data_IF_014618116350
#
_entry.id   IF_014618116350
#
_cell.length_a   1.000
_cell.length_b   1.000
_cell.length_c   1.000
_cell.angle_alpha   90.00
_cell.angle_beta   90.00
_cell.angle_gamma   90.00
#
_symmetry.space_group_name_H-M   'P 1'
#
loop_
_entity.id
_entity.type
_entity.pdbx_description
1 polymer ?
#
# COMPACT_ATOMS: atom_id res chain seq x y z
N UNK A 1 -26.74 21.46 -12.81
CA UNK A 1 -26.24 21.38 -11.39
C UNK A 1 -25.50 20.07 -10.91
N UNK A 2 -25.44 19.46 -11.82
CA UNK A 2 -25.10 18.11 -11.93
C UNK A 2 -23.19 17.84 -12.31
N UNK A 3 -22.97 19.13 -13.09
CA UNK A 3 -21.68 19.06 -13.78
C UNK A 3 -20.22 19.33 -12.69
N UNK A 4 -20.64 20.56 -11.99
CA UNK A 4 -20.03 20.99 -10.97
C UNK A 4 -19.78 20.18 -9.30
N UNK A 5 -20.80 19.11 -9.54
CA UNK A 5 -20.74 18.17 -7.83
C UNK A 5 -19.72 17.11 -8.94
N UNK A 6 -19.47 16.84 -9.62
CA UNK A 6 -18.75 15.38 -10.32
C UNK A 6 -17.30 15.92 -10.76
N UNK A 7 -16.98 16.87 -10.66
CA UNK A 7 -15.91 18.07 -11.28
C UNK A 7 -14.88 17.94 -9.58
N UNK A 8 -15.58 18.27 -9.08
CA UNK A 8 -15.25 17.87 -7.20
C UNK A 8 -15.08 16.82 -6.89
N UNK A 9 -15.86 15.63 -7.20
CA UNK A 9 -15.86 14.54 -6.52
C UNK A 9 -14.11 13.50 -7.86
N UNK A 10 -14.59 14.03 -8.57
CA UNK A 10 -13.00 13.31 -9.52
C UNK A 10 -11.60 14.49 -8.89
N UNK A 11 -11.66 15.21 -8.73
CA UNK A 11 -10.59 16.16 -8.22
C UNK A 11 -10.69 15.75 -6.84
N UNK A 12 -11.27 15.09 -5.98
CA UNK A 12 -11.19 14.78 -4.52
C UNK A 12 -10.47 13.23 -4.87
N UNK A 13 -10.80 12.37 -5.29
CA UNK A 13 -10.32 10.90 -5.84
C UNK A 13 -8.87 11.51 -6.74
N UNK A 14 -8.80 12.16 -7.61
CA UNK A 14 -7.37 12.58 -7.67
C UNK A 14 -6.19 12.57 -6.77
N UNK A 15 -6.70 13.39 -6.13
CA UNK A 15 -5.55 14.22 -4.94
C UNK A 15 -5.69 13.08 -4.18
N UNK A 16 -6.53 12.20 -3.32
CA UNK A 16 -6.12 11.01 -2.79
C UNK A 16 -5.17 9.74 -3.39
N UNK A 17 -5.47 9.62 -4.64
CA UNK A 17 -5.00 8.60 -5.51
C UNK A 17 -3.18 9.48 -5.72
N UNK A 18 -3.25 10.38 -6.25
CA UNK A 18 -1.59 11.36 -6.68
C UNK A 18 -0.89 10.90 -5.14
N UNK A 19 -1.73 11.33 -4.31
CA UNK A 19 -0.82 10.89 -2.48
C UNK A 19 -0.51 10.23 -2.28
N UNK A 20 -1.68 8.53 -3.04
CA UNK A 20 -1.47 7.68 -2.43
C UNK A 20 0.05 6.75 -3.41
N UNK A 21 0.00 7.25 -4.61
CA UNK A 21 0.88 7.21 -6.10
C UNK A 21 2.36 7.97 -5.46
N UNK A 22 2.33 9.03 -5.12
CA UNK A 22 3.52 9.55 -4.43
C UNK A 22 4.39 8.42 -3.32
N UNK A 23 3.58 8.51 -2.17
CA UNK A 23 3.69 7.37 -0.91
C UNK A 23 3.99 6.31 -1.36
N UNK A 24 3.41 5.60 -2.44
CA UNK A 24 3.77 4.06 -3.21
C UNK A 24 4.98 4.08 -3.75
N UNK A 25 5.21 5.17 -4.55
CA UNK A 25 6.97 5.29 -4.63
C UNK A 25 7.67 5.67 -4.23
N UNK A 26 7.87 6.22 -3.41
CA UNK A 26 8.77 6.85 -2.67
C UNK A 26 9.14 5.57 -1.63
N UNK A 27 7.81 4.86 -0.86
CA UNK A 27 8.03 3.42 -0.03
C UNK A 27 8.88 2.37 -1.31
N UNK A 28 8.30 2.08 -2.16
CA UNK A 28 9.42 1.35 -2.86
C UNK A 28 10.68 2.04 -3.53
N UNK A 29 10.87 3.21 -3.47
CA UNK A 29 12.34 3.51 -4.06
C UNK A 29 12.94 3.24 -2.76
N UNK A 30 12.64 3.60 -1.27
CA UNK A 30 13.38 3.17 -0.35
C UNK A 30 13.87 1.93 -0.22
N UNK A 31 12.41 1.22 -0.14
CA UNK A 31 13.00 -0.28 -0.25
C UNK A 31 14.05 -1.03 -1.17
N UNK A 32 13.31 -1.06 -2.38
CA UNK A 32 14.14 -1.42 -3.12
C UNK A 32 15.82 -0.50 -2.54
N UNK A 33 16.11 0.14 -2.30
CA UNK A 33 17.21 0.85 -2.24
C UNK A 33 18.08 0.03 -0.82
N UNK A 34 17.18 0.03 0.15
CA UNK A 34 17.91 0.09 1.48
C UNK A 34 17.78 -2.14 1.70
N UNK A 35 16.63 -2.39 1.07
CA UNK A 35 16.59 -3.97 1.57
C UNK A 35 16.68 -5.22 0.73
N UNK A 36 16.94 -4.58 -0.83
CA UNK A 36 17.23 -5.82 -1.41
C UNK A 36 18.64 -5.79 -2.07
N UNK A 37 19.36 -4.37 -2.11
CA UNK A 37 20.99 -4.20 -1.73
C UNK A 37 21.43 -5.26 -1.40
N UNK A 38 21.20 -5.77 -0.32
CA UNK A 38 21.88 -7.56 0.85
C UNK A 38 21.14 -8.98 0.24
N UNK A 39 20.43 -9.13 -0.77
CA UNK A 39 19.57 -9.91 -0.67
C UNK A 39 20.24 -10.51 -2.29
N UNK A 40 20.85 -9.57 -3.14
CA UNK A 40 21.44 -9.41 -4.62
C UNK A 40 22.47 -10.70 -5.16
N UNK A 41 22.44 -11.13 -4.11
CA UNK A 41 23.99 -12.22 -4.00
C UNK A 41 23.57 -13.79 -4.09
N UNK A 42 22.72 -14.62 -3.41
CA UNK A 42 22.82 -15.68 -2.85
C UNK A 42 22.02 -16.30 -4.14
N UNK A 43 20.78 -16.55 -4.77
CA UNK A 43 20.24 -17.40 -5.69
C UNK A 43 19.56 -16.78 -6.76
N UNK A 44 18.89 -17.40 -8.34
CA UNK A 44 18.23 -16.69 -9.09
C UNK A 44 17.20 -16.63 -8.56
N UNK A 45 16.16 -17.80 -8.35
CA UNK A 45 14.80 -17.72 -7.57
C UNK A 45 14.57 -17.04 -6.62
N UNK A 46 15.22 -16.07 -5.04
CA UNK A 46 15.24 -15.36 -4.38
C UNK A 46 14.55 -13.70 -4.92
N UNK A 47 14.80 -13.65 -5.95
CA UNK A 47 14.84 -12.08 -6.67
C UNK A 47 12.95 -12.01 -6.50
N UNK A 48 12.41 -13.33 -7.36
CA UNK A 48 10.74 -12.91 -7.35
C UNK A 48 10.08 -12.97 -5.49
N UNK A 49 10.40 -13.40 -5.00
CA UNK A 49 9.99 -13.59 -3.60
C UNK A 49 10.29 -12.27 -3.09
N UNK A 50 11.46 -11.34 -2.86
CA UNK A 50 11.72 -10.38 -2.41
C UNK A 50 11.33 -9.46 -2.91
N UNK A 51 10.57 -9.03 -4.38
CA UNK A 51 10.19 -8.15 -5.25
C UNK A 51 8.54 -8.12 -4.64
N UNK A 52 7.92 -9.45 -4.32
CA UNK A 52 6.61 -9.64 -3.73
C UNK A 52 6.48 -9.13 -2.24
N UNK A 53 7.76 -9.15 -1.45
CA UNK A 53 7.44 -8.94 -0.16
C UNK A 53 8.12 -7.47 0.16
N UNK A 54 8.80 -6.80 -1.47
CA UNK A 54 9.02 -5.03 -1.26
C UNK A 54 7.32 -4.55 -1.71
N UNK A 55 6.79 -5.21 -2.63
CA UNK A 55 5.68 -4.66 -3.06
C UNK A 55 4.59 -5.04 -1.91
N UNK A 56 4.25 -5.78 -1.08
CA UNK A 56 3.59 -5.85 -0.14
C UNK A 56 3.86 -4.90 0.93
N UNK A 57 4.99 -4.65 1.37
CA UNK A 57 5.47 -3.43 2.41
C UNK A 57 4.87 -2.32 1.95
N UNK A 58 5.59 -1.91 0.56
CA UNK A 58 5.16 -0.42 -0.16
C UNK A 58 3.55 -0.35 0.01
N UNK A 59 2.84 -1.01 -0.71
CA UNK A 59 1.59 -1.01 -0.27
C UNK A 59 0.75 -0.60 0.85
N UNK A 60 1.47 -2.03 1.57
CA UNK A 60 0.95 -1.47 3.44
C UNK A 60 1.38 -0.23 4.05
N UNK A 61 2.76 0.09 3.47
CA UNK A 61 2.73 1.67 3.93
C UNK A 61 1.97 2.74 3.14
N UNK A 62 1.72 2.66 2.05
CA UNK A 62 1.12 3.61 1.22
C UNK A 62 -0.67 3.66 1.87
N UNK A 63 -0.87 2.68 1.43
CA UNK A 63 -2.55 2.18 2.54
C UNK A 63 -2.75 2.86 3.91
N UNK A 64 -1.44 2.84 4.54
CA UNK A 64 -1.53 3.74 6.45
C UNK A 64 -1.13 5.32 5.60
N UNK A 65 -0.42 5.92 4.86
CA UNK A 65 -0.32 6.81 4.60
C UNK A 65 -1.74 7.53 4.05
N UNK A 66 -2.60 7.05 3.37
CA UNK A 66 -4.14 7.28 2.77
C UNK A 66 -4.97 7.24 3.61
N UNK A 67 -5.01 6.46 5.20
CA UNK A 67 -5.54 6.01 6.29
C UNK A 67 -5.22 7.90 6.77
N UNK A 68 -3.83 8.14 6.97
CA UNK A 68 -3.91 9.25 7.34
C UNK A 68 -4.41 10.35 6.65
N UNK A 69 -4.53 10.60 5.57
CA UNK A 69 -4.49 11.67 4.74
C UNK A 69 -6.32 11.39 4.66
N UNK A 70 -7.26 10.51 4.44
CA UNK A 70 -8.04 10.55 4.68
C UNK A 70 -9.07 11.20 6.28
N UNK A 71 -8.03 10.94 7.31
CA UNK A 71 -8.20 11.44 8.68
C UNK A 71 -7.81 12.94 8.45
N UNK A 72 -6.98 13.84 7.84
CA UNK A 72 -6.34 15.12 7.69
C UNK A 72 -7.71 15.55 6.68
N UNK A 73 -8.26 14.97 5.81
CA UNK A 73 -9.57 15.76 4.49
C UNK A 73 -11.04 15.93 5.51
N UNK A 74 -10.73 14.79 6.33
CA UNK A 74 -11.94 14.48 7.45
C UNK A 74 -11.97 16.05 8.27
N UNK A 75 -10.60 16.15 8.72
CA UNK A 75 -11.08 17.45 9.72
C UNK A 75 -10.91 18.37 8.79
N UNK A 76 -10.11 18.42 8.17
CA UNK A 76 -10.38 19.90 6.95
C UNK A 76 -11.74 20.14 6.46
N UNK A 77 -13.20 18.73 6.54
CA UNK A 77 -14.26 19.54 6.05
C UNK A 77 -14.00 19.32 4.31
N UNK A 78 -12.94 18.50 3.81
CA UNK A 78 -13.00 18.58 2.22
C UNK A 78 -13.62 17.49 1.63
N UNK A 79 -13.85 16.56 2.14
CA UNK A 79 -14.63 15.40 1.44
C UNK A 79 -15.85 15.14 1.64
N UNK A 80 -16.75 14.78 0.52
CA UNK A 80 -18.26 14.42 0.58
C UNK A 80 -18.61 13.09 1.69
N UNK A 81 -19.57 12.88 2.28
CA UNK A 81 -19.71 12.62 3.59
C UNK A 81 -19.61 10.96 3.20
N UNK A 82 -20.18 10.70 1.98
CA UNK A 82 -20.54 9.29 1.62
C UNK A 82 -19.15 8.70 0.98
N UNK A 83 -18.73 9.55 0.38
CA UNK A 83 -17.25 9.03 0.03
C UNK A 83 -15.99 8.88 0.97
N UNK A 84 -16.37 9.53 2.08
CA UNK A 84 -15.38 9.28 3.22
C UNK A 84 -15.99 8.02 3.83
N UNK A 85 -16.81 7.84 3.92
CA UNK A 85 -17.19 6.40 4.57
C UNK A 85 -17.12 5.22 3.80
N UNK A 86 -16.99 4.98 2.32
CA UNK A 86 -16.84 4.19 1.29
C UNK A 86 -14.98 3.75 1.32
N UNK A 87 -14.35 5.13 1.39
CA UNK A 87 -13.14 4.94 1.23
C UNK A 87 -12.56 4.22 2.65
N UNK A 88 -12.92 5.20 4.12
CA UNK A 88 -12.53 4.54 5.43
C UNK A 88 -12.28 2.72 5.24
N UNK A 89 -13.94 2.78 4.74
CA UNK A 89 -14.07 0.98 5.21
C UNK A 89 -12.90 0.26 4.36
N UNK A 90 -12.67 0.77 2.70
CA UNK A 90 -11.84 0.09 1.83
C UNK A 90 -10.60 0.25 2.40
N UNK A 91 -9.84 1.46 2.53
CA UNK A 91 -8.43 1.41 3.21
C UNK A 91 -8.46 0.40 4.66
N UNK A 92 -9.37 0.33 5.60
CA UNK A 92 -9.29 -0.21 6.85
C UNK A 92 -9.29 -1.55 6.37
N UNK A 93 -10.10 -1.82 5.77
CA UNK A 93 -10.68 -3.50 5.18
C UNK A 93 -9.48 -4.04 4.36
N UNK A 94 -8.89 -3.42 3.43
CA UNK A 94 -7.80 -3.86 2.20
C UNK A 94 -6.20 -3.94 3.52
N UNK A 95 -5.94 -3.10 4.18
CA UNK A 95 -5.16 -2.82 5.15
C UNK A 95 -5.39 -4.42 5.93
N UNK A 96 -6.21 -4.94 6.91
CA UNK A 96 -6.38 -5.95 8.03
C UNK A 96 -6.14 -7.06 6.98
N UNK A 97 -6.71 -7.22 5.68
CA UNK A 97 -5.97 -8.01 4.45
C UNK A 97 -4.84 -8.47 4.12
N UNK A 98 -4.36 -7.29 4.00
CA UNK A 98 -2.79 -7.04 3.68
C UNK A 98 -2.06 -7.61 4.92
N UNK A 99 -2.32 -6.91 6.19
CA UNK A 99 -1.72 -6.74 7.34
C UNK A 99 -1.48 -8.83 7.78
N UNK A 100 -2.57 -8.95 8.02
CA UNK A 100 -3.15 -10.27 9.09
C UNK A 100 -2.96 -11.66 7.96
N UNK A 101 -3.14 -11.31 6.80
CA UNK A 101 -3.23 -12.56 5.61
C UNK A 101 -2.27 -12.35 4.76
N UNK A 102 -1.59 -11.73 4.43
CA UNK A 102 -0.78 -11.61 3.32
C UNK A 102 0.90 -11.47 3.66
N UNK A 103 1.27 -10.88 4.65
CA UNK A 103 2.00 -10.46 5.26
C UNK A 103 2.64 -12.42 6.06
N UNK A 104 1.61 -12.59 7.32
CA UNK A 104 2.10 -14.09 7.97
C UNK A 104 2.15 -15.12 6.97
N UNK A 105 1.31 -14.95 5.68
CA UNK A 105 1.70 -15.88 4.65
C UNK A 105 2.84 -16.09 3.73
N UNK A 106 3.47 -14.77 3.54
CA UNK A 106 4.75 -14.71 3.63
C UNK A 106 5.93 -14.87 3.95
N UNK A 107 6.18 -14.93 5.55
CA UNK A 107 6.77 -15.16 6.49
C UNK A 107 6.95 -16.61 6.37
N UNK A 108 5.95 -17.36 6.40
CA UNK A 108 5.60 -18.90 6.33
C UNK A 108 6.40 -19.21 4.89
N UNK A 109 6.23 -18.84 3.70
CA UNK A 109 6.39 -19.08 2.28
C UNK A 109 8.09 -19.09 2.45
N UNK A 110 8.75 -18.21 3.07
CA UNK A 110 10.26 -17.92 3.12
C UNK A 110 10.69 -18.72 4.09
N UNK A 111 10.50 -19.29 5.09
CA UNK A 111 10.48 -20.36 5.66
C UNK A 111 10.86 -21.32 5.25
N UNK A 112 9.48 -21.53 5.05
CA UNK A 112 9.36 -23.00 4.09
C UNK A 112 10.20 -23.30 2.85
N UNK A 113 10.75 -22.00 2.01
CA UNK A 113 11.72 -22.55 0.93
C UNK A 113 12.63 -22.59 1.29
N UNK A 114 13.54 -21.74 3.04
CA UNK A 114 14.86 -21.74 3.23
C UNK A 114 15.15 -23.70 4.26
N UNK A 115 14.62 -24.16 4.80
CA UNK A 115 13.92 -25.53 5.02
C UNK A 115 14.57 -26.79 4.38
N UNK A 116 13.94 -26.38 2.78
CA UNK A 116 14.21 -27.33 1.83
C UNK A 116 15.04 -27.44 0.83
N UNK A 117 16.24 -26.75 1.06
CA UNK A 117 17.49 -26.67 0.52
C UNK A 117 18.65 -26.73 1.15
N UNK A 118 18.59 -27.86 1.91
CA UNK A 118 19.35 -28.71 2.53
C UNK A 118 19.84 -30.35 1.33
#
# INVERSE_FOLDING_TARGET
MTTSSLANLVTDVAIVLASLAIFFAIGQVFVAKKLLQNYSLTNLDARTAARVVELTFSLVFSLSCGLFELVILEIGDALDRDLRWYCWKGFIGLMILLVVCVTPYLQAYLICRNWGGE
#
